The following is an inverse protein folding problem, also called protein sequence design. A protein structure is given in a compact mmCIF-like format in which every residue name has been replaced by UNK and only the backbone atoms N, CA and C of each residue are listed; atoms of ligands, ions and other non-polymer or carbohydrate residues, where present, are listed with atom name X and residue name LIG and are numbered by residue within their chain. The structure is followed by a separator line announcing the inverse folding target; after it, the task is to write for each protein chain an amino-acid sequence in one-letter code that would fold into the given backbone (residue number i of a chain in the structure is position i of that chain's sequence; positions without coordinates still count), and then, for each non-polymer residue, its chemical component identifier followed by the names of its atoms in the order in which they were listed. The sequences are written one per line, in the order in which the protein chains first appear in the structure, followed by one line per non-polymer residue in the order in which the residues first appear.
data_IF_800515908623
#
_entry.id   IF_800515908623
#
_cell.length_a   1.000
_cell.length_b   1.000
_cell.length_c   1.000
_cell.angle_alpha   90.00
_cell.angle_beta   90.00
_cell.angle_gamma   90.00
#
_symmetry.space_group_name_H-M   'P 1'
#
loop_
_entity.id
_entity.type
_entity.pdbx_description
1 polymer ?
#
# COMPACT_ATOMS: atom_id res chain seq x y z
N UNK A 1 -9.01 -15.78 20.14
CA UNK A 1 -8.57 -15.28 18.81
C UNK A 1 -8.29 -15.65 17.11
N UNK A 2 -8.67 -15.20 16.14
CA UNK A 2 -7.97 -15.36 14.70
C UNK A 2 -6.69 -15.34 14.47
N UNK A 3 -6.00 -15.70 13.61
CA UNK A 3 -4.70 -15.37 13.41
C UNK A 3 -4.14 -13.46 12.83
N UNK A 4 -5.82 -13.26 12.28
CA UNK A 4 -5.71 -11.96 11.08
C UNK A 4 -5.76 -11.13 12.68
N UNK A 5 -6.75 -11.24 13.90
CA UNK A 5 -6.85 -10.12 14.66
C UNK A 5 -5.60 -10.19 15.96
N UNK A 6 -4.69 -11.21 15.70
CA UNK A 6 -3.41 -10.82 16.19
C UNK A 6 -2.58 -9.90 15.48
N UNK A 7 -2.26 -10.41 14.17
CA UNK A 7 -1.70 -9.92 13.18
C UNK A 7 -2.37 -8.09 12.93
N UNK A 8 -3.36 -7.91 12.74
CA UNK A 8 -4.15 -6.67 13.24
C UNK A 8 -3.66 -5.82 14.41
N UNK A 9 -4.06 -6.52 15.55
CA UNK A 9 -3.37 -6.17 16.97
C UNK A 9 -2.12 -5.58 17.18
N UNK A 10 -1.15 -6.49 16.49
CA UNK A 10 0.12 -6.68 16.36
C UNK A 10 0.68 -5.13 15.61
N UNK A 11 0.35 -4.94 14.32
CA UNK A 11 0.50 -4.04 13.47
C UNK A 11 0.02 -2.75 13.92
N UNK A 12 -1.53 -2.91 14.53
CA UNK A 12 -1.45 -1.19 15.36
C UNK A 12 -0.64 -1.14 16.75
N UNK A 13 -0.62 -2.39 17.13
CA UNK A 13 0.06 -1.99 18.93
C UNK A 13 1.29 -1.21 18.81
N UNK A 14 2.01 -1.92 17.65
CA UNK A 14 3.33 -1.44 17.06
C UNK A 14 2.91 -0.01 16.38
N UNK A 15 2.18 0.41 15.29
CA UNK A 15 2.03 1.45 15.28
C UNK A 15 1.61 2.72 16.78
N UNK A 16 0.70 2.61 17.91
CA UNK A 16 1.19 3.07 18.78
C UNK A 16 2.04 3.58 19.25
N UNK A 17 3.02 2.48 19.21
CA UNK A 17 4.11 2.53 20.25
C UNK A 17 5.47 3.10 19.53
N UNK A 18 5.29 3.47 17.94
CA UNK A 18 6.22 3.79 17.05
C UNK A 18 6.11 5.12 16.78
N UNK A 19 4.68 5.70 16.89
CA UNK A 19 4.07 7.00 16.85
C UNK A 19 5.09 8.29 17.96
N UNK A 20 4.66 7.94 19.26
CA UNK A 20 5.10 9.10 19.62
C UNK A 20 6.79 8.68 19.87
N UNK A 21 7.70 7.90 19.62
CA UNK A 21 8.85 7.40 19.51
C UNK A 21 9.29 8.83 18.08
N UNK A 22 8.69 8.04 16.81
CA UNK A 22 8.67 9.37 15.98
C UNK A 22 8.69 10.52 16.27
N UNK A 23 7.50 10.87 17.30
CA UNK A 23 7.42 12.52 17.70
C UNK A 23 8.03 12.82 18.42
N UNK A 24 9.26 11.95 19.17
CA UNK A 24 10.18 12.93 20.00
C UNK A 24 11.90 12.27 19.62
N UNK A 25 11.91 11.65 18.25
CA UNK A 25 12.68 11.54 17.82
C UNK A 25 13.30 12.77 16.42
N UNK A 26 12.09 12.69 15.83
CA UNK A 26 11.86 13.86 14.57
C UNK A 26 11.46 14.87 14.89
N UNK A 27 11.30 15.70 16.04
CA UNK A 27 10.91 16.97 16.23
C UNK A 27 11.35 17.88 15.09
N UNK A 28 10.94 18.47 14.16
CA UNK A 28 11.17 19.45 13.33
C UNK A 28 11.77 18.78 11.94
N UNK A 29 11.99 17.21 11.79
CA UNK A 29 12.91 16.64 10.38
C UNK A 29 11.64 16.35 9.41
N UNK A 30 11.37 17.11 8.51
CA UNK A 30 10.55 16.54 7.40
C UNK A 30 11.07 15.61 6.09
N UNK A 31 10.89 14.86 6.02
CA UNK A 31 10.61 13.73 4.57
C UNK A 31 10.39 14.10 3.35
N UNK A 32 11.71 14.15 2.83
CA UNK A 32 11.52 15.23 1.38
C UNK A 32 10.06 13.87 0.49
N UNK A 33 9.84 13.03 1.00
CA UNK A 33 8.98 12.33 -0.16
C UNK A 33 7.73 12.53 0.71
N UNK A 34 7.54 12.50 1.88
CA UNK A 34 6.34 13.38 2.51
C UNK A 34 5.37 14.68 2.25
N UNK A 35 6.84 15.90 2.12
CA UNK A 35 6.45 17.17 1.45
C UNK A 35 5.86 16.71 0.21
N UNK A 36 6.17 15.86 -0.62
CA UNK A 36 5.50 16.06 -2.33
C UNK A 36 4.40 15.19 -2.39
N UNK A 37 4.08 14.57 -1.28
CA UNK A 37 2.51 14.34 -1.09
C UNK A 37 1.56 15.20 -0.51
N UNK A 38 2.12 16.31 -0.15
CA UNK A 38 1.29 17.44 0.71
C UNK A 38 -0.31 17.58 0.97
N UNK A 39 -0.55 17.55 2.17
CA UNK A 39 -1.48 16.85 2.60
C UNK A 39 -2.00 17.86 3.56
N UNK A 40 -2.83 18.74 3.21
CA UNK A 40 -3.45 19.84 4.06
C UNK A 40 -5.03 18.91 4.86
N UNK A 41 -4.96 17.66 4.60
CA UNK A 41 -6.06 17.08 5.29
C UNK A 41 -6.04 16.80 6.71
N UNK A 42 -7.39 17.65 7.34
CA UNK A 42 -7.07 17.29 9.22
C UNK A 42 -5.84 18.06 9.59
N UNK A 43 -5.77 19.38 9.60
CA UNK A 43 -4.93 20.38 10.14
C UNK A 43 -3.18 19.85 10.69
N UNK A 44 -2.78 19.44 9.84
CA UNK A 44 -1.00 18.48 10.29
C UNK A 44 -1.89 17.40 10.78
N UNK A 45 -2.87 16.62 10.95
CA UNK A 45 -2.42 14.97 11.27
C UNK A 45 -2.61 14.32 10.42
N UNK A 46 -2.99 14.35 9.02
CA UNK A 46 -2.57 13.78 7.64
C UNK A 46 -0.75 14.24 7.58
N UNK A 47 -0.53 15.03 7.60
CA UNK A 47 1.04 15.21 7.66
C UNK A 47 1.83 14.75 8.57
N UNK A 48 1.61 14.81 9.44
CA UNK A 48 1.85 13.66 10.98
C UNK A 48 2.31 12.09 10.61
N UNK A 49 1.08 11.76 10.13
CA UNK A 49 0.71 10.25 10.07
C UNK A 49 1.43 9.83 8.29
N UNK A 50 1.68 10.61 7.40
CA UNK A 50 2.27 10.35 6.47
C UNK A 50 4.02 10.32 6.61
N UNK A 51 4.43 11.36 7.18
CA UNK A 51 5.82 11.78 8.03
C UNK A 51 6.27 10.08 8.72
N UNK A 52 5.46 10.07 9.79
CA UNK A 52 5.81 8.31 10.64
C UNK A 52 5.33 7.67 9.58
N UNK A 53 4.90 7.19 9.12
CA UNK A 53 4.48 5.64 7.69
C UNK A 53 5.43 5.97 6.94
N UNK A 54 6.18 7.14 6.71
CA UNK A 54 7.39 7.38 5.42
C UNK A 54 8.62 7.03 6.45
N UNK A 55 8.90 7.27 7.80
CA UNK A 55 9.88 6.47 8.55
C UNK A 55 9.66 5.41 9.04
N UNK A 56 8.43 5.08 9.32
CA UNK A 56 8.04 3.06 9.32
C UNK A 56 8.70 2.24 8.35
N UNK A 57 8.10 2.59 6.61
CA UNK A 57 8.94 2.09 5.56
C UNK A 57 10.02 2.21 5.58
N UNK A 58 11.30 2.88 5.73
CA UNK A 58 12.76 3.12 5.94
C UNK A 58 13.24 1.98 6.15
N UNK A 59 12.77 1.18 6.99
CA UNK A 59 14.35 0.23 7.39
C UNK A 59 14.05 -0.54 6.03
N UNK A 60 12.46 -1.01 5.59
CA UNK A 60 12.61 -2.17 5.02
C UNK A 60 12.91 -1.53 3.25
N UNK A 61 12.88 -0.84 2.68
CA UNK A 61 13.38 0.32 2.12
C UNK A 61 15.06 0.36 1.73
N UNK A 62 15.83 0.51 3.14
CA UNK A 62 17.15 0.20 3.10
C UNK A 62 17.40 -1.16 3.27
N UNK A 63 16.68 -2.16 3.63
CA UNK A 63 17.00 -3.82 3.09
C UNK A 63 17.10 -3.75 2.14
N UNK A 64 15.84 -3.66 1.50
CA UNK A 64 15.67 -3.81 -0.25
C UNK A 64 16.78 -3.41 -0.80
N UNK A 65 17.38 -2.16 -0.77
CA UNK A 65 18.37 -1.64 -1.52
C UNK A 65 19.87 -1.86 -1.18
N UNK A 66 20.05 -2.90 0.09
CA UNK A 66 21.36 -3.58 0.47
C UNK A 66 21.39 -4.98 -0.36
N UNK A 67 19.94 -5.49 -0.37
CA UNK A 67 19.80 -7.02 -1.45
C UNK A 67 19.77 -6.52 -2.91
N UNK A 68 19.77 -5.11 -3.30
CA UNK A 68 20.25 -4.89 -4.46
C UNK A 68 18.35 -4.81 -5.72
N UNK A 69 17.25 -4.92 -4.75
CA UNK A 69 16.10 -4.49 -5.17
C UNK A 69 16.05 -3.52 -6.26
N UNK A 70 15.21 -3.32 -7.30
CA UNK A 70 15.33 -2.71 -8.24
C UNK A 70 13.46 -2.12 -8.43
N UNK A 71 13.23 -0.51 -8.56
CA UNK A 71 11.83 -0.46 -8.53
C UNK A 71 10.98 -2.01 -9.48
N UNK A 72 11.60 -2.19 -10.66
CA UNK A 72 10.82 -3.17 -11.36
C UNK A 72 10.37 -4.38 -10.58
N UNK A 73 11.25 -4.86 -9.49
CA UNK A 73 10.92 -6.08 -8.69
C UNK A 73 9.66 -5.97 -7.55
N UNK A 74 9.38 -4.33 -7.75
CA UNK A 74 8.77 -3.98 -6.55
C UNK A 74 6.89 -4.20 -7.25
N UNK A 75 7.05 -3.50 -8.60
CA UNK A 75 5.85 -3.71 -9.70
C UNK A 75 5.90 -4.95 -10.06
N UNK A 76 6.61 -5.48 -10.48
CA UNK A 76 6.00 -7.19 -10.25
C UNK A 76 5.66 -7.75 -9.32
N UNK A 77 6.16 -7.34 -8.10
CA UNK A 77 5.40 -8.31 -6.81
C UNK A 77 4.06 -7.64 -6.76
N UNK A 78 3.55 -6.06 -6.38
CA UNK A 78 2.91 -5.15 -6.67
C UNK A 78 1.59 -6.01 -7.85
N UNK A 79 2.10 -6.44 -8.49
CA UNK A 79 1.29 -7.22 -9.56
C UNK A 79 0.87 -8.17 -9.33
N UNK A 80 1.63 -9.36 -8.63
CA UNK A 80 1.22 -10.34 -7.94
C UNK A 80 -0.13 -10.49 -7.31
N UNK A 81 0.38 -9.32 -5.65
CA UNK A 81 -0.06 -9.47 -5.00
C UNK A 81 -1.65 -9.08 -5.31
N UNK A 82 -2.01 -8.16 -6.07
CA UNK A 82 -3.07 -7.43 -6.69
C UNK A 82 -3.80 -8.99 -7.20
N UNK A 83 -3.07 -9.55 -8.14
CA UNK A 83 -3.54 -10.56 -8.97
C UNK A 83 -4.41 -11.67 -7.71
N UNK A 84 -3.41 -12.04 -6.89
CA UNK A 84 -3.77 -12.87 -5.81
C UNK A 84 -4.82 -12.39 -4.78
N UNK A 85 -4.79 -10.63 -4.44
CA UNK A 85 -6.23 -10.44 -4.01
C UNK A 85 -7.44 -10.70 -4.80
N UNK A 86 -7.49 -10.20 -6.03
CA UNK A 86 -8.61 -10.56 -6.79
C UNK A 86 -9.03 -12.00 -6.47
N UNK A 87 -8.27 -13.00 -6.66
CA UNK A 87 -8.63 -14.51 -6.64
C UNK A 87 -8.83 -14.68 -5.38
N UNK A 88 -8.21 -14.18 -4.47
CA UNK A 88 -8.44 -14.62 -2.91
C UNK A 88 -10.23 -13.99 -2.69
N UNK A 89 -10.13 -12.82 -2.94
CA UNK A 89 -11.64 -11.97 -2.65
C UNK A 89 -12.24 -13.26 -3.47
N UNK A 90 -12.75 -13.37 -4.64
CA UNK A 90 -13.51 -14.57 -5.54
C UNK A 90 -13.78 -15.28 -5.16
N UNK A 91 -12.57 -16.44 -4.01
CA UNK A 91 -12.92 -17.54 -3.50
C UNK A 91 -13.31 -17.07 -2.27
N UNK A 92 -14.11 -16.06 -1.87
CA UNK A 92 -14.92 -15.71 -0.75
C UNK A 92 -13.55 -15.23 0.82
N UNK A 93 -12.21 -15.54 0.33
CA UNK A 93 -11.15 -15.05 1.06
C UNK A 93 -11.27 -14.07 1.51
N UNK A 94 -11.80 -13.70 2.15
CA UNK A 94 -11.67 -11.58 2.07
C UNK A 94 -10.88 -11.00 3.00
N UNK A 95 -10.08 -11.77 4.05
CA UNK A 95 -9.53 -11.57 4.96
C UNK A 95 -8.09 -11.49 4.27
N UNK A 96 -7.94 -12.44 3.75
CA UNK A 96 -6.29 -12.84 2.79
C UNK A 96 -6.33 -11.65 1.58
N UNK A 97 -7.52 -11.84 1.09
CA UNK A 97 -7.94 -10.76 0.06
C UNK A 97 -7.30 -9.38 0.24
N UNK A 98 -7.92 -9.08 1.72
CA UNK A 98 -7.18 -7.88 2.11
C UNK A 98 -6.39 -7.41 2.75
N UNK A 99 -5.33 -8.60 2.79
CA UNK A 99 -3.95 -8.70 3.08
C UNK A 99 -3.23 -8.05 1.82
N UNK A 100 -2.98 -9.07 0.59
CA UNK A 100 -3.06 -9.29 -0.24
C UNK A 100 -2.85 -7.71 -1.45
N UNK A 101 -4.34 -7.05 -1.23
CA UNK A 101 -4.08 -5.35 -1.26
C UNK A 101 -3.01 -4.99 -0.69
N UNK A 102 -3.38 -4.65 0.41
CA UNK A 102 -2.61 -4.23 1.63
C UNK A 102 -1.01 -4.20 1.00
N UNK A 103 -0.21 -5.48 1.07
CA UNK A 103 0.95 -5.60 0.27
C UNK A 103 1.26 -5.16 -0.93
N UNK A 104 0.15 -5.33 -2.08
CA UNK A 104 0.42 -4.48 -3.52
C UNK A 104 0.45 -3.18 -2.89
N UNK A 105 -0.46 -2.40 -2.24
CA UNK A 105 -0.05 -0.84 -2.21
C UNK A 105 1.65 -0.60 -1.08
N UNK A 106 1.62 -1.54 -0.47
CA UNK A 106 2.95 -1.43 -0.25
C UNK A 106 4.16 -1.37 -0.98
N UNK A 107 3.85 -2.49 -2.06
CA UNK A 107 5.37 -2.17 -3.22
C UNK A 107 5.25 -1.50 -4.00
N UNK A 108 4.02 -0.88 -4.34
CA UNK A 108 3.14 0.74 -5.00
C UNK A 108 4.40 1.77 -3.91
N UNK A 109 4.28 2.44 -2.55
CA UNK A 109 5.25 2.64 -2.09
C UNK A 109 6.41 2.87 -2.24
N UNK A 110 6.97 1.12 -1.79
CA UNK A 110 8.25 0.91 -2.41
C UNK A 110 8.91 1.27 -3.57
N UNK A 111 8.87 0.89 -4.93
CA UNK A 111 8.79 1.19 -5.79
C UNK A 111 9.05 2.53 -6.21
N UNK A 112 8.53 3.75 -6.17
CA UNK A 112 8.82 4.89 -6.08
C UNK A 112 9.70 5.52 -4.85
N UNK A 113 10.07 4.78 -3.69
CA UNK A 113 11.35 4.65 -3.00
C UNK A 113 12.23 4.82 -3.83
N UNK A 114 12.71 3.46 -4.15
CA UNK A 114 13.40 3.06 -4.61
C UNK A 114 13.70 3.28 -5.97
N UNK A 115 13.25 3.99 -6.41
CA UNK A 115 13.35 4.77 -8.06
C UNK A 115 14.33 5.96 -7.77
N UNK A 116 13.74 6.57 -6.56
CA UNK A 116 14.38 7.82 -6.31
C UNK A 116 15.48 7.71 -5.08
N UNK A 117 15.70 6.47 -4.54
CA UNK A 117 17.38 6.64 -4.14
C UNK A 117 18.21 6.05 -5.23
N UNK A 118 17.60 4.92 -5.93
CA UNK A 118 18.42 4.48 -7.01
C UNK A 118 18.57 5.72 -8.25
N UNK A 119 17.88 6.71 -8.32
CA UNK A 119 18.29 7.96 -9.22
C UNK A 119 17.71 7.46 -10.35
N UNK A 120 17.11 6.56 -10.49
CA UNK A 120 16.16 5.79 -12.01
C UNK A 120 14.83 6.55 -11.91
N UNK A 121 14.59 7.24 -11.16
CA UNK A 121 13.22 7.67 -11.55
C UNK A 121 13.30 8.74 -12.60
N UNK A 122 11.76 8.29 -13.48
CA UNK A 122 11.61 8.60 -15.02
C UNK A 122 10.29 8.72 -15.28
N UNK A 123 10.01 9.63 -16.36
CA UNK A 123 8.22 9.56 -17.21
C UNK A 123 7.61 8.53 -17.46
N UNK A 124 8.38 7.96 -17.90
CA UNK A 124 8.09 6.52 -18.09
C UNK A 124 8.14 5.26 -16.94
N UNK A 125 8.73 4.97 -15.78
CA UNK A 125 8.38 4.48 -15.01
C UNK A 125 7.41 4.71 -14.20
N UNK A 126 6.87 6.24 -14.15
CA UNK A 126 5.76 6.79 -13.64
C UNK A 126 4.59 6.45 -14.31
N UNK A 127 4.52 6.50 -15.53
CA UNK A 127 3.28 5.78 -16.39
C UNK A 127 3.17 4.13 -16.17
N UNK A 128 4.55 3.28 -16.28
CA UNK A 128 4.45 2.05 -15.95
C UNK A 128 3.62 1.71 -14.39
N UNK A 129 4.03 2.47 -13.84
CA UNK A 129 3.55 2.39 -11.91
C UNK A 129 1.87 2.65 -12.33
N UNK A 130 1.18 3.94 -12.66
CA UNK A 130 0.06 4.25 -12.64
C UNK A 130 -0.99 3.26 -13.73
N UNK A 131 -0.53 2.67 -14.32
CA UNK A 131 -0.81 1.81 -15.25
C UNK A 131 -0.55 0.73 -14.39
N UNK A 132 -0.06 -0.06 -13.99
CA UNK A 132 0.37 -1.48 -12.59
C UNK A 132 -0.93 -0.96 -11.87
N UNK A 133 -1.08 0.07 -10.84
CA UNK A 133 -2.18 0.42 -9.87
C UNK A 133 -3.44 -0.16 -11.01
N UNK A 134 -4.09 0.65 -11.89
CA UNK A 134 -5.03 0.36 -12.81
C UNK A 134 -5.95 -1.57 -12.43
N UNK A 135 -4.25 -1.79 -12.83
CA UNK A 135 -4.79 -3.70 -13.28
C UNK A 135 -4.86 -3.99 -11.63
N UNK A 136 -4.05 -3.76 -10.65
CA UNK A 136 -4.16 -3.78 -9.29
C UNK A 136 -5.49 -3.81 -8.96
N UNK A 137 -6.34 -2.55 -8.90
CA UNK A 137 -7.70 -2.66 -8.85
C UNK A 137 -8.39 -2.73 -9.78
N UNK A 138 -8.32 -3.39 -10.84
CA UNK A 138 -9.32 -4.01 -11.51
C UNK A 138 -9.16 -5.60 -11.38
N UNK A 139 -8.09 -6.07 -10.53
CA UNK A 139 -8.01 -7.70 -10.08
C UNK A 139 -8.94 -7.51 -8.71
N UNK A 140 -9.13 -6.67 -8.08
CA UNK A 140 -9.88 -6.70 -6.63
C UNK A 140 -10.72 -6.45 -7.15
N UNK A 141 -11.76 -5.46 -7.95
CA UNK A 141 -13.02 -5.39 -8.43
C UNK A 141 -13.50 -6.38 -8.85
N UNK A 142 -12.78 -7.01 -9.91
CA UNK A 142 -13.16 -8.26 -10.47
C UNK A 142 -13.53 -9.67 -9.31
N UNK A 143 -12.34 -9.96 -8.55
CA UNK A 143 -13.22 -10.71 -7.33
C UNK A 143 -14.25 -10.07 -6.60
N UNK A 144 -14.35 -9.26 -6.39
CA UNK A 144 -15.55 -8.89 -5.55
C UNK A 144 -16.75 -9.13 -6.74
N UNK A 145 -16.44 -8.39 -8.18
CA UNK A 145 -17.91 -8.71 -8.77
C UNK A 145 -18.17 -10.52 -8.72
N UNK A 146 -16.94 -10.92 -9.08
CA UNK A 146 -17.14 -12.67 -8.57
C UNK A 146 -17.79 -12.89 -6.78
N UNK A 147 -17.25 -12.54 -6.15
CA UNK A 147 -17.63 -13.16 -5.11
C UNK A 147 -19.28 -12.76 -4.68
N UNK A 148 -19.75 -12.00 -5.33
CA UNK A 148 -20.91 -10.77 -5.22
C UNK A 148 -21.94 -11.37 -6.30
N UNK A 149 -21.75 -11.93 -7.23
CA UNK A 149 -22.40 -12.35 -8.68
C UNK A 149 -23.80 -13.20 -8.07
N UNK A 150 -23.50 -13.74 -7.02
CA UNK A 150 -25.46 -14.19 -6.62
C UNK A 150 -25.82 -13.37 -5.91
N UNK A 151 -25.60 -11.98 -5.25
CA UNK A 151 -26.40 -11.55 -4.69
C UNK A 151 -27.01 -10.63 -5.87
N UNK A 152 -28.52 -10.43 -5.11
CA UNK A 152 -29.28 -8.75 -5.81
C UNK A 152 -28.37 -7.62 -5.98
N UNK A 153 -27.97 -7.22 -4.94
CA UNK A 153 -27.49 -5.84 -5.03
C UNK A 153 -25.69 -6.37 -4.96
N UNK A 154 -25.22 -7.19 -5.27
CA UNK A 154 -23.92 -7.24 -5.97
C UNK A 154 -23.49 -6.34 -7.22
N UNK A 155 -24.37 -6.02 -8.31
CA UNK A 155 -23.69 -4.89 -9.28
C UNK A 155 -23.51 -3.76 -8.73
N UNK A 156 -24.40 -3.95 -7.98
CA UNK A 156 -24.10 -1.86 -7.06
C UNK A 156 -22.91 -1.56 -6.59
N UNK A 157 -22.78 -2.30 -5.81
CA UNK A 157 -21.68 -2.54 -5.03
C UNK A 157 -20.16 -2.32 -5.58
N UNK A 158 -20.04 -3.42 -6.51
CA UNK A 158 -19.23 -3.15 -7.41
C UNK A 158 -19.11 -2.08 -8.33
N UNK A 159 -20.28 -1.80 -8.95
CA UNK A 159 -20.74 -0.14 -9.39
C UNK A 159 -20.03 1.22 -8.38
N UNK A 160 -20.43 0.99 -7.56
CA UNK A 160 -19.89 2.43 -6.05
C UNK A 160 -19.20 2.15 -6.00
N UNK A 161 -17.66 1.58 -6.41
CA UNK A 161 -16.35 1.01 -5.96
C UNK A 161 -15.62 1.28 -7.29
N UNK A 162 -16.21 1.39 -8.61
CA UNK A 162 -15.21 2.28 -9.90
C UNK A 162 -15.90 3.22 -9.69
N UNK A 163 -16.82 4.39 -9.50
CA UNK A 163 -17.20 5.16 -9.64
C UNK A 163 -16.38 6.07 -8.65
#
# INVERSE_FOLDING_TARGET
MTPTLLVLATVLGAALVSMPVFALVHRGRRDADAERKGSSFLMGVGDFLVHWFMWAISPVERGLLRLGASPDHMNAAGLVFGLASGVLIGLGRLEAGGWAIALAGVCDILDGRLARAQKVASPYGKFIDSTLDRFVETFAFLGFAVYFAGRPWGPLVVAAGLG
#
